data_IF_600055847381
#
_entry.id   IF_600055847381
#
_cell.length_a   1.000
_cell.length_b   1.000
_cell.length_c   1.000
_cell.angle_alpha   90.00
_cell.angle_beta   90.00
_cell.angle_gamma   90.00
#
_symmetry.space_group_name_H-M   'P 1'
#
loop_
_entity.id
_entity.type
_entity.pdbx_description
1 polymer ?
#
# COMPACT_ATOMS: atom_id res chain seq x y z
N UNK A 1 -11.28 11.84 -20.81
CA UNK A 1 -13.06 13.01 -21.35
C UNK A 1 -14.15 11.91 -21.11
N UNK A 2 -14.71 11.41 -20.21
CA UNK A 2 -15.82 10.70 -20.01
C UNK A 2 -17.06 11.01 -21.02
N UNK A 3 -17.42 10.16 -21.72
CA UNK A 3 -18.82 10.17 -22.30
C UNK A 3 -19.57 9.40 -21.16
N UNK A 4 -20.36 10.08 -20.93
CA UNK A 4 -21.98 10.03 -20.06
C UNK A 4 -22.10 9.11 -21.12
N UNK A 5 -22.25 8.08 -20.92
CA UNK A 5 -23.32 7.15 -21.35
C UNK A 5 -24.82 7.30 -20.96
N UNK A 6 -25.45 7.72 -21.85
CA UNK A 6 -27.22 8.26 -21.34
C UNK A 6 -27.64 6.91 -20.81
N UNK A 7 -27.80 7.07 -19.39
CA UNK A 7 -28.56 5.37 -19.35
C UNK A 7 -29.41 5.09 -19.78
N UNK A 8 -30.05 4.13 -20.12
CA UNK A 8 -31.37 3.43 -20.89
C UNK A 8 -32.21 4.46 -20.39
N UNK A 9 -33.18 4.65 -20.75
CA UNK A 9 -34.54 5.20 -20.91
C UNK A 9 -35.60 4.33 -19.98
N UNK A 10 -35.81 3.17 -20.90
CA UNK A 10 -36.04 1.62 -19.88
C UNK A 10 -35.85 1.59 -19.07
N UNK A 11 -34.25 1.46 -18.30
CA UNK A 11 -34.04 0.97 -17.59
C UNK A 11 -34.36 2.10 -15.62
N UNK A 12 -34.20 3.67 -16.32
CA UNK A 12 -34.43 4.76 -15.55
C UNK A 12 -35.84 4.35 -14.98
N UNK A 13 -36.48 3.72 -15.97
CA UNK A 13 -38.11 4.24 -15.94
C UNK A 13 -38.48 2.52 -14.80
N UNK A 14 -37.67 1.01 -15.31
CA UNK A 14 -37.78 0.29 -14.17
C UNK A 14 -37.80 0.50 -12.75
N UNK A 15 -35.87 0.82 -12.75
CA UNK A 15 -35.89 1.11 -11.39
C UNK A 15 -36.69 2.25 -10.90
N UNK A 16 -37.46 2.99 -11.06
CA UNK A 16 -38.09 4.18 -10.67
C UNK A 16 -39.36 3.36 -10.45
N UNK A 17 -40.10 2.46 -11.00
CA UNK A 17 -41.00 1.55 -10.86
C UNK A 17 -40.60 0.74 -9.44
N UNK A 18 -39.61 -0.19 -9.43
CA UNK A 18 -38.93 -1.02 -8.54
C UNK A 18 -39.30 -0.37 -6.81
N UNK A 19 -38.30 1.21 -7.43
CA UNK A 19 -37.90 1.60 -5.80
C UNK A 19 -39.42 2.26 -5.10
N UNK A 20 -40.39 2.60 -5.58
CA UNK A 20 -41.54 3.18 -5.92
C UNK A 20 -42.48 2.18 -5.37
N UNK A 21 -42.65 1.23 -5.75
CA UNK A 21 -43.49 -0.48 -5.35
C UNK A 21 -43.07 -0.99 -4.28
N UNK A 22 -44.16 -1.46 -3.00
CA UNK A 22 -44.17 -2.07 -1.76
C UNK A 22 -43.53 -3.57 -1.84
N UNK A 23 -43.24 -4.21 -1.51
CA UNK A 23 -42.77 -5.29 -1.37
C UNK A 23 -43.37 -6.60 -1.54
N UNK A 24 -44.70 -6.23 -1.38
CA UNK A 24 -45.69 -7.20 -1.68
C UNK A 24 -46.87 -6.67 -2.74
N UNK A 25 -46.15 -5.95 -3.36
CA UNK A 25 -46.48 -5.68 -5.16
C UNK A 25 -46.17 -7.38 -6.16
N UNK A 26 -47.49 -7.43 -6.87
CA UNK A 26 -47.52 -8.63 -7.40
C UNK A 26 -46.24 -8.21 -8.94
N UNK A 27 -46.31 -7.33 -9.26
CA UNK A 27 -45.12 -7.24 -10.33
C UNK A 27 -43.78 -6.93 -10.05
N UNK A 28 -43.45 -6.69 -8.38
CA UNK A 28 -42.37 -6.40 -8.48
C UNK A 28 -41.21 -7.35 -8.37
N UNK A 29 -41.67 -8.45 -8.18
CA UNK A 29 -41.06 -9.22 -8.96
C UNK A 29 -40.46 -9.84 -10.36
N UNK A 30 -41.49 -9.30 -11.27
CA UNK A 30 -40.82 -9.29 -12.17
C UNK A 30 -40.22 -8.09 -12.79
N UNK A 31 -40.13 -7.14 -11.99
CA UNK A 31 -39.19 -6.17 -12.82
C UNK A 31 -38.01 -6.34 -11.95
N UNK A 32 -38.10 -6.78 -11.01
CA UNK A 32 -36.68 -7.41 -10.32
C UNK A 32 -35.99 -8.08 -11.42
N UNK A 33 -36.51 -9.25 -11.53
CA UNK A 33 -35.94 -10.07 -12.98
C UNK A 33 -35.55 -9.66 -13.74
N UNK A 34 -36.10 -8.25 -14.36
CA UNK A 34 -35.04 -7.53 -15.62
C UNK A 34 -34.15 -6.91 -15.17
N UNK A 35 -34.40 -6.35 -13.70
CA UNK A 35 -33.54 -5.17 -13.17
C UNK A 35 -32.29 -5.90 -12.85
N UNK A 36 -32.40 -7.03 -12.40
CA UNK A 36 -31.47 -8.33 -12.15
C UNK A 36 -30.44 -8.76 -13.72
N UNK A 37 -30.82 -8.75 -14.39
CA UNK A 37 -30.32 -9.00 -15.67
C UNK A 37 -29.63 -7.73 -16.58
N UNK A 38 -30.16 -6.50 -16.27
CA UNK A 38 -30.08 -5.04 -16.77
C UNK A 38 -29.04 -4.33 -15.63
N UNK A 39 -28.56 -4.79 -14.64
CA UNK A 39 -27.79 -3.73 -13.74
C UNK A 39 -26.36 -4.13 -14.17
N UNK A 40 -25.80 -3.54 -15.24
CA UNK A 40 -24.50 -4.04 -15.74
C UNK A 40 -23.43 -3.43 -14.47
N UNK A 41 -23.56 -2.52 -13.56
CA UNK A 41 -23.03 -1.68 -12.87
C UNK A 41 -23.58 -1.43 -11.57
N UNK A 42 -22.94 -1.24 -10.22
CA UNK A 42 -24.04 -0.89 -8.98
C UNK A 42 -23.43 0.88 -9.34
N UNK A 43 -22.56 1.60 -10.28
CA UNK A 43 -22.27 2.63 -10.44
C UNK A 43 -23.33 3.49 -10.85
N UNK A 44 -24.18 2.50 -11.46
CA UNK A 44 -25.50 3.31 -12.74
C UNK A 44 -26.30 3.73 -11.52
N UNK A 45 -26.57 2.88 -10.68
CA UNK A 45 -27.54 3.54 -9.32
C UNK A 45 -27.11 4.71 -8.59
N UNK A 46 -25.98 4.54 -8.19
CA UNK A 46 -24.97 5.44 -7.83
C UNK A 46 -25.45 7.28 -8.73
N UNK A 47 -25.56 6.74 -9.70
CA UNK A 47 -25.81 8.35 -10.59
C UNK A 47 -27.43 8.23 -11.00
N UNK A 48 -28.40 8.00 -10.17
CA UNK A 48 -29.60 7.98 -10.32
C UNK A 48 -30.41 8.94 -9.43
N UNK A 49 -30.02 10.10 -10.06
CA UNK A 49 -30.62 11.39 -8.59
C UNK A 49 -32.38 10.93 -8.26
N UNK A 50 -32.54 10.18 -8.79
CA UNK A 50 -34.26 10.18 -8.43
C UNK A 50 -34.47 8.73 -7.28
N UNK A 51 -33.34 8.13 -6.57
CA UNK A 51 -33.11 7.12 -5.65
C UNK A 51 -32.51 8.11 -4.55
N UNK A 52 -33.64 8.24 -3.64
CA UNK A 52 -33.17 8.97 -2.59
C UNK A 52 -31.93 8.44 -2.05
N UNK A 53 -30.86 9.26 -0.95
CA UNK A 53 -29.33 8.16 -0.56
C UNK A 53 -29.86 7.49 0.85
N UNK A 54 -30.78 7.69 1.64
CA UNK A 54 -31.29 6.59 2.86
C UNK A 54 -32.24 5.40 2.34
N UNK A 55 -32.32 4.97 1.02
CA UNK A 55 -32.95 4.13 0.55
C UNK A 55 -32.08 2.82 0.58
N UNK A 56 -32.22 1.71 0.97
CA UNK A 56 -31.58 0.59 0.84
C UNK A 56 -30.64 0.26 -0.29
N UNK A 57 -31.15 0.18 -2.04
CA UNK A 57 -30.57 -0.26 -2.58
C UNK A 57 -29.53 1.04 -3.01
N UNK A 58 -29.69 2.27 -3.07
CA UNK A 58 -28.53 2.98 -2.91
C UNK A 58 -27.62 2.66 -2.25
N UNK A 59 -27.86 2.98 -0.70
CA UNK A 59 -26.54 2.44 -0.13
C UNK A 59 -26.22 1.06 -0.12
N UNK A 60 -26.50 0.37 -0.83
CA UNK A 60 -25.68 -0.98 -1.48
C UNK A 60 -25.08 -0.87 -2.90
N UNK A 61 -25.54 0.01 -3.86
CA UNK A 61 -24.86 0.41 -4.92
C UNK A 61 -23.50 1.01 -4.18
N UNK A 62 -23.38 2.06 -3.23
CA UNK A 62 -22.63 2.76 -3.06
C UNK A 62 -21.39 2.15 -2.62
N UNK A 63 -21.15 1.09 -1.33
CA UNK A 63 -20.64 -0.31 -0.87
C UNK A 63 -20.40 -0.55 -2.03
N UNK A 64 -20.65 -1.20 -2.94
CA UNK A 64 -20.30 -2.04 -4.07
C UNK A 64 -20.10 -1.03 -4.79
N UNK A 65 -20.08 -0.27 -5.23
CA UNK A 65 -19.34 0.83 -6.38
C UNK A 65 -17.77 1.29 -5.46
N UNK A 66 -18.10 1.89 -4.56
CA UNK A 66 -16.60 1.99 -3.58
C UNK A 66 -15.76 0.72 -3.61
N UNK A 67 -16.00 -0.36 -3.25
CA UNK A 67 -15.27 -1.48 -3.18
C UNK A 67 -14.83 -1.94 -4.71
N UNK A 68 -15.94 -1.89 -5.37
CA UNK A 68 -15.42 -2.44 -6.96
C UNK A 68 -13.87 -0.92 -7.83
N UNK A 69 -14.49 -0.22 -7.57
CA UNK A 69 -13.25 0.68 -7.47
C UNK A 69 -12.00 1.10 -6.92
N UNK A 70 -12.27 0.56 -5.78
CA UNK A 70 -11.15 0.72 -4.95
C UNK A 70 -10.22 -0.58 -5.32
N UNK A 71 -10.51 -2.06 -6.17
CA UNK A 71 -9.83 -3.10 -6.73
C UNK A 71 -9.38 -2.40 -7.63
N UNK A 72 -10.44 -2.09 -8.78
CA UNK A 72 -9.73 -1.80 -9.88
C UNK A 72 -8.64 -0.69 -10.16
N UNK A 73 -9.08 0.29 -9.37
CA UNK A 73 -8.06 1.31 -9.39
C UNK A 73 -5.79 1.13 -8.64
N UNK A 74 -6.06 -0.06 -7.93
CA UNK A 74 -5.38 -0.71 -7.36
C UNK A 74 -5.04 0.05 -5.92
N UNK A 75 -6.36 0.89 -5.16
CA UNK A 75 -6.45 1.75 -4.13
C UNK A 75 -7.30 0.40 -3.13
N UNK A 76 -7.08 -0.81 -2.96
CA UNK A 76 -7.68 -1.37 -2.16
C UNK A 76 -7.74 -0.82 -0.62
N UNK A 77 -9.24 -0.65 -0.08
CA UNK A 77 -9.67 -0.21 1.00
C UNK A 77 -10.36 -1.40 1.37
N UNK A 78 -9.64 -1.87 2.34
CA UNK A 78 -10.10 -3.21 3.68
C UNK A 78 -11.54 -2.88 3.68
N UNK A 79 -11.20 -1.70 4.87
CA UNK A 79 -12.66 -1.16 5.14
C UNK A 79 -14.18 -0.72 3.86
N UNK A 80 -13.88 -1.01 3.22
CA UNK A 80 -14.68 -0.95 2.14
C UNK A 80 -14.89 -2.13 1.35
N UNK A 81 -14.22 -3.17 1.42
CA UNK A 81 -14.48 -4.74 0.84
C UNK A 81 -15.51 -5.54 2.37
N UNK A 82 -14.91 -4.76 3.46
CA UNK A 82 -15.45 -5.45 4.63
C UNK A 82 -17.37 -5.22 5.29
N UNK A 83 -17.47 -4.05 3.98
CA UNK A 83 -19.22 -3.62 4.05
C UNK A 83 -20.05 -4.43 3.46
N UNK A 84 -19.27 -5.22 2.08
CA UNK A 84 -20.01 -5.84 1.35
C UNK A 84 -20.78 -7.02 1.97
N UNK A 85 -19.98 -7.97 2.90
CA UNK A 85 -20.86 -8.81 3.53
C UNK A 85 -22.43 -8.19 4.41
N UNK A 86 -22.74 -6.80 4.33
CA UNK A 86 -23.92 -5.69 4.73
C UNK A 86 -24.93 -6.14 4.19
N UNK A 87 -24.38 -6.60 2.68
CA UNK A 87 -25.44 -6.37 1.21
C UNK A 87 -26.17 -7.55 1.51
N UNK A 88 -27.91 -7.50 1.68
CA UNK A 88 -28.51 -9.01 1.89
C UNK A 88 -28.21 -9.23 1.02
N UNK A 89 -28.82 -11.19 0.99
CA UNK A 89 -28.57 -11.69 0.03
C UNK A 89 -29.88 -11.56 -1.29
N UNK A 90 -30.80 -11.40 -0.42
CA UNK A 90 -32.09 -10.74 -1.48
C UNK A 90 -31.86 -9.45 -2.31
N UNK A 91 -31.00 -8.62 -2.01
CA UNK A 91 -30.67 -7.67 -2.78
C UNK A 91 -30.59 -7.87 -4.12
N UNK A 92 -30.79 -6.89 -5.06
CA UNK A 92 -31.30 -6.80 -6.78
C UNK A 92 -29.20 -6.58 -7.19
N UNK A 93 -28.71 -6.13 -6.26
CA UNK A 93 -27.28 -6.29 -5.86
C UNK A 93 -25.94 -7.45 -5.71
N UNK A 94 -26.78 -8.76 -4.66
CA UNK A 94 -25.69 -9.61 -4.11
C UNK A 94 -24.87 -10.31 -5.58
N UNK A 95 -25.55 -10.43 -6.17
CA UNK A 95 -24.33 -11.23 -7.48
C UNK A 95 -23.34 -9.91 -7.62
N UNK A 96 -23.09 -9.01 -7.45
CA UNK A 96 -21.96 -8.28 -7.84
C UNK A 96 -21.29 -8.16 -6.14
N UNK A 97 -21.46 -8.77 -5.15
CA UNK A 97 -20.44 -8.52 -4.11
C UNK A 97 -20.04 -10.18 -4.23
N UNK A 98 -20.50 -10.91 -4.96
CA UNK A 98 -19.84 -12.59 -5.27
C UNK A 98 -18.48 -12.27 -6.26
N UNK A 99 -19.29 -10.92 -7.18
CA UNK A 99 -18.11 -11.10 -8.21
C UNK A 99 -16.71 -9.81 -7.69
N UNK A 100 -17.54 -8.85 -7.10
CA UNK A 100 -16.28 -8.07 -6.35
C UNK A 100 -15.34 -8.96 -5.68
N UNK A 101 -15.79 -10.09 -4.96
CA UNK A 101 -14.93 -10.40 -3.53
C UNK A 101 -14.09 -11.28 -4.82
N UNK A 102 -15.05 -12.52 -5.87
CA UNK A 102 -14.09 -13.03 -6.60
C UNK A 102 -13.04 -12.08 -7.71
N UNK A 103 -12.98 -10.99 -7.74
CA UNK A 103 -11.97 -10.30 -8.46
C UNK A 103 -10.77 -9.58 -7.18
N UNK A 104 -11.01 -9.37 -6.12
CA UNK A 104 -10.29 -9.27 -4.83
C UNK A 104 -9.67 -10.57 -4.86
N UNK A 105 -10.36 -11.72 -5.12
CA UNK A 105 -9.47 -13.57 -4.67
C UNK A 105 -8.40 -13.95 -5.47
N UNK A 106 -8.73 -12.86 -7.30
CA UNK A 106 -8.34 -12.94 -8.32
C UNK A 106 -7.07 -12.19 -7.86
N UNK A 107 -6.72 -11.62 -7.77
CA UNK A 107 -5.49 -10.77 -7.53
C UNK A 107 -4.89 -10.29 -5.97
N UNK A 108 -5.23 -11.50 -5.28
CA UNK A 108 -4.91 -11.74 -4.16
C UNK A 108 -3.99 -13.19 -4.29
N UNK A 109 -4.08 -13.97 -5.34
CA UNK A 109 -3.63 -15.20 -5.88
C UNK A 109 -4.22 -16.13 -5.64
N UNK A 110 -5.55 -16.06 -4.26
CA UNK A 110 -6.74 -17.07 -4.43
C UNK A 110 -7.84 -17.21 -5.50
N UNK A 111 -6.80 -18.38 -6.78
CA UNK A 111 -7.37 -18.60 -7.67
C UNK A 111 -8.41 -19.51 -7.48
N UNK A 112 -8.29 -20.70 -6.27
CA UNK A 112 -9.67 -21.74 -5.93
C UNK A 112 -10.91 -21.11 -5.47
N UNK A 113 -10.63 -19.65 -4.89
CA UNK A 113 -11.84 -19.00 -3.82
C UNK A 113 -12.43 -18.30 -4.95
N UNK A 114 -11.37 -17.52 -5.69
CA UNK A 114 -12.00 -16.94 -7.27
C UNK A 114 -12.98 -17.84 -7.79
N UNK A 115 -12.34 -18.90 -8.04
CA UNK A 115 -13.03 -19.67 -8.85
C UNK A 115 -14.62 -20.39 -7.86
N UNK A 116 -14.44 -20.37 -6.42
CA UNK A 116 -15.87 -20.60 -6.01
C UNK A 116 -16.31 -19.23 -5.95
N UNK A 117 -16.30 -18.14 -5.48
CA UNK A 117 -17.05 -17.24 -5.27
C UNK A 117 -17.65 -16.86 -7.38
N UNK A 118 -17.11 -17.40 -8.37
CA UNK A 118 -17.50 -17.21 -10.00
C UNK A 118 -18.68 -18.23 -9.71
N UNK A 119 -18.12 -19.40 -9.49
CA UNK A 119 -19.75 -20.48 -9.63
C UNK A 119 -20.87 -19.73 -8.36
N UNK A 120 -20.93 -19.04 -7.63
CA UNK A 120 -21.90 -18.36 -7.16
C UNK A 120 -22.83 -17.79 -7.80
N UNK A 121 -22.09 -16.90 -8.54
CA UNK A 121 -23.31 -15.72 -9.41
C UNK A 121 -23.80 -16.26 -10.31
N UNK A 122 -25.08 -15.84 -10.05
CA UNK A 122 -26.04 -16.88 -10.94
C UNK A 122 -26.29 -16.60 -12.62
N UNK A 123 -26.23 -17.15 -13.52
CA UNK A 123 -25.62 -17.11 -15.12
C UNK A 123 -26.80 -16.19 -16.01
N UNK A 124 -28.02 -15.63 -14.58
CA UNK A 124 -28.68 -14.94 -15.68
C UNK A 124 -28.92 -13.84 -14.54
N UNK A 125 -27.86 -13.58 -13.78
CA UNK A 125 -27.68 -12.08 -13.58
C UNK A 125 -26.50 -11.32 -14.34
N UNK A 126 -26.45 -9.88 -14.43
CA UNK A 126 -25.93 -8.93 -15.16
C UNK A 126 -24.49 -9.37 -15.18
N UNK A 127 -23.80 -9.40 -13.40
CA UNK A 127 -22.57 -10.11 -13.35
C UNK A 127 -22.14 -11.40 -13.51
N UNK A 128 -23.30 -12.23 -14.31
CA UNK A 128 -23.02 -13.71 -14.60
C UNK A 128 -22.09 -13.52 -16.05
N UNK A 129 -22.66 -12.55 -16.74
CA UNK A 129 -22.05 -12.72 -17.98
C UNK A 129 -20.40 -12.53 -18.08
N UNK A 130 -19.81 -11.96 -16.92
CA UNK A 130 -18.42 -12.12 -16.72
C UNK A 130 -17.69 -13.79 -16.17
N UNK A 131 -18.58 -14.87 -15.95
CA UNK A 131 -17.98 -16.10 -15.75
C UNK A 131 -17.11 -16.42 -16.43
N UNK A 132 -17.31 -16.63 -17.72
CA UNK A 132 -16.90 -17.48 -18.85
C UNK A 132 -15.34 -16.67 -18.68
N UNK A 133 -15.58 -15.41 -19.09
CA UNK A 133 -14.29 -14.43 -18.66
C UNK A 133 -13.04 -14.72 -17.54
N UNK A 134 -13.42 -15.07 -16.53
CA UNK A 134 -12.60 -15.13 -15.47
C UNK A 134 -12.53 -16.64 -15.23
N UNK A 135 -13.34 -17.73 -15.85
CA UNK A 135 -13.13 -19.13 -16.22
C UNK A 135 -11.65 -19.24 -16.91
N UNK A 136 -11.87 -18.14 -18.02
CA UNK A 136 -10.43 -18.31 -18.99
C UNK A 136 -9.20 -17.35 -18.96
N UNK A 137 -9.61 -16.89 -17.52
CA UNK A 137 -8.05 -15.97 -17.24
C UNK A 137 -7.76 -16.99 -15.95
N UNK A 138 -8.68 -18.14 -15.32
CA UNK A 138 -8.16 -18.97 -14.31
C UNK A 138 -7.82 -20.48 -14.51
N UNK A 139 -8.25 -20.37 -16.13
CA UNK A 139 -7.67 -22.08 -16.63
C UNK A 139 -6.79 -21.38 -17.96
N UNK A 140 -5.71 -21.46 -17.85
CA UNK A 140 -4.79 -21.35 -19.09
C UNK A 140 -5.27 -22.52 -20.08
N UNK A 141 -5.68 -23.69 -19.82
CA UNK A 141 -6.08 -24.67 -21.24
C UNK A 141 -7.51 -24.41 -21.26
N UNK A 142 -8.46 -23.88 -21.45
CA UNK A 142 -9.66 -23.54 -21.47
C UNK A 142 -9.94 -22.88 -23.52
N UNK A 143 -10.35 -24.33 -23.85
CA UNK A 143 -10.82 -23.88 -25.15
C UNK A 143 -11.88 -22.89 -25.29
N UNK A 144 -11.67 -21.77 -24.71
CA UNK A 144 -13.12 -20.88 -24.28
C UNK A 144 -12.75 -19.97 -25.52
N UNK A 145 -13.96 -20.29 -26.11
CA UNK A 145 -13.89 -19.07 -27.57
C UNK A 145 -14.29 -17.40 -27.22
N UNK A 146 -13.38 -16.93 -26.69
CA UNK A 146 -14.11 -15.16 -26.51
C UNK A 146 -14.25 -14.60 -27.73
N UNK A 147 -14.82 -13.17 -27.61
CA UNK A 147 -14.51 -11.96 -28.72
C UNK A 147 -13.63 -11.30 -28.39
N UNK A 148 -12.49 -10.68 -29.46
CA UNK A 148 -11.52 -10.58 -29.43
C UNK A 148 -11.17 -9.37 -29.15
N UNK A 149 -11.75 -8.37 -28.51
CA UNK A 149 -11.93 -7.38 -27.55
C UNK A 149 -11.47 -7.95 -25.79
N UNK A 150 -12.20 -9.32 -25.53
CA UNK A 150 -12.01 -10.09 -24.16
C UNK A 150 -10.40 -10.74 -24.25
N UNK A 151 -10.25 -11.02 -24.79
CA UNK A 151 -9.10 -12.12 -25.50
C UNK A 151 -7.31 -10.89 -25.05
N UNK A 152 -7.71 -9.68 -25.82
CA UNK A 152 -7.32 -8.95 -25.56
C UNK A 152 -7.19 -8.37 -24.05
N UNK A 153 -8.29 -8.01 -23.45
CA UNK A 153 -8.45 -7.82 -21.71
C UNK A 153 -7.65 -9.16 -21.08
N UNK A 154 -7.82 -10.43 -21.22
CA UNK A 154 -7.34 -11.20 -21.01
C UNK A 154 -5.61 -11.38 -20.71
N UNK A 155 -5.27 -11.08 -22.39
CA UNK A 155 -3.70 -10.89 -22.47
C UNK A 155 -3.17 -9.72 -21.46
N UNK A 156 -3.81 -8.38 -21.61
CA UNK A 156 -3.66 -7.49 -20.90
C UNK A 156 -3.39 -7.50 -19.22
N UNK A 157 -4.35 -8.31 -18.83
CA UNK A 157 -4.33 -8.70 -17.46
C UNK A 157 -3.06 -10.07 -17.32
N UNK A 158 -2.61 -10.47 -18.20
CA UNK A 158 -2.21 -11.60 -17.49
C UNK A 158 -0.82 -10.86 -17.69
N UNK A 159 -0.32 -10.42 -18.78
CA UNK A 159 1.13 -9.38 -19.32
C UNK A 159 1.69 -8.75 -18.21
N UNK A 160 0.57 -8.40 -17.74
CA UNK A 160 0.89 -7.42 -16.31
C UNK A 160 1.39 -7.94 -14.91
N UNK A 161 0.51 -9.05 -14.95
CA UNK A 161 1.23 -10.21 -14.23
C UNK A 161 2.58 -10.54 -13.78
N UNK A 162 2.46 -10.97 -15.23
CA UNK A 162 4.06 -11.88 -15.99
C UNK A 162 5.27 -10.61 -15.67
N UNK A 163 5.23 -9.64 -16.34
CA UNK A 163 6.06 -8.48 -16.10
C UNK A 163 6.58 -8.53 -14.71
N UNK A 164 5.53 -8.20 -13.53
CA UNK A 164 6.01 -8.07 -12.47
C UNK A 164 6.50 -9.24 -11.51
N UNK A 165 6.30 -10.80 -12.27
CA UNK A 165 6.41 -11.72 -11.70
C UNK A 165 8.13 -12.13 -12.27
N UNK A 166 8.32 -11.88 -13.41
CA UNK A 166 9.59 -12.47 -14.32
C UNK A 166 10.37 -10.95 -13.28
N UNK A 167 9.83 -9.68 -13.25
CA UNK A 167 11.19 -8.55 -12.78
C UNK A 167 11.15 -9.36 -11.21
N UNK A 168 10.32 -9.74 -10.30
CA UNK A 168 11.03 -10.30 -9.27
C UNK A 168 11.62 -11.52 -8.93
N UNK A 169 11.52 -12.15 -10.29
CA UNK A 169 12.31 -13.65 -9.86
C UNK A 169 13.59 -13.08 -10.32
N UNK A 170 13.83 -12.15 -11.33
CA UNK A 170 15.17 -11.26 -11.77
C UNK A 170 15.84 -10.97 -10.43
N UNK A 171 15.00 -10.26 -9.60
CA UNK A 171 15.72 -10.06 -8.31
C UNK A 171 16.21 -10.77 -7.27
N UNK A 172 15.46 -11.55 -7.07
CA UNK A 172 15.90 -12.89 -6.34
C UNK A 172 16.98 -13.30 -6.69
N UNK A 173 17.06 -13.63 -8.53
CA UNK A 173 18.46 -14.11 -8.72
C UNK A 173 19.22 -13.40 -8.72
N UNK A 174 19.49 -12.39 -8.44
CA UNK A 174 20.54 -11.15 -8.94
C UNK A 174 20.95 -10.41 -7.37
N UNK A 175 20.67 -11.37 -6.65
CA UNK A 175 21.13 -11.16 -4.76
C UNK A 175 22.35 -11.16 -4.46
N UNK A 176 23.02 -12.32 -5.10
CA UNK A 176 24.15 -12.29 -4.92
C UNK A 176 25.46 -11.25 -5.48
N UNK A 177 24.18 -9.89 -6.53
CA UNK A 177 25.38 -9.24 -7.33
C UNK A 177 24.82 -7.66 -6.80
N UNK A 178 25.29 -6.85 -5.92
CA UNK A 178 24.78 -5.62 -5.39
C UNK A 178 24.46 -4.96 -6.64
N UNK A 179 25.33 -4.75 -7.96
CA UNK A 179 24.78 -3.98 -8.81
C UNK A 179 23.64 -4.64 -9.69
N UNK A 180 23.92 -5.65 -9.73
CA UNK A 180 22.77 -6.27 -10.60
C UNK A 180 21.12 -6.15 -9.71
N UNK A 181 21.50 -6.72 -8.35
CA UNK A 181 20.10 -6.35 -7.28
C UNK A 181 19.39 -5.30 -7.70
N UNK A 182 20.60 -4.10 -7.31
CA UNK A 182 20.08 -2.64 -7.19
C UNK A 182 19.68 -1.92 -8.66
N UNK A 183 19.82 -2.42 -9.68
CA UNK A 183 19.38 -2.17 -10.93
C UNK A 183 18.29 -2.63 -11.40
N UNK A 184 17.90 -3.95 -11.22
CA UNK A 184 16.88 -4.58 -11.50
C UNK A 184 15.52 -4.01 -10.60
N UNK A 185 15.93 -4.65 -9.12
CA UNK A 185 15.12 -3.38 -8.44
C UNK A 185 15.09 -2.21 -8.87
N UNK A 186 15.58 -1.23 -9.10
CA UNK A 186 15.60 0.17 -9.38
C UNK A 186 14.56 0.03 -10.56
N UNK A 187 14.61 -0.70 -11.70
CA UNK A 187 13.89 -0.81 -12.69
C UNK A 187 12.66 -0.94 -12.46
N UNK A 188 12.19 -1.96 -11.71
CA UNK A 188 10.35 -2.49 -11.36
C UNK A 188 9.79 -1.21 -10.27
N UNK A 189 11.20 -0.94 -9.47
CA UNK A 189 10.47 0.30 -8.56
C UNK A 189 9.97 1.72 -9.19
N UNK A 190 10.89 2.32 -10.60
CA UNK A 190 10.54 3.23 -11.24
C UNK A 190 8.90 2.99 -11.79
N UNK A 191 8.64 2.01 -12.10
CA UNK A 191 7.34 1.60 -13.02
C UNK A 191 6.09 1.55 -11.79
N UNK A 192 6.48 1.14 -10.80
CA UNK A 192 5.08 0.80 -9.79
C UNK A 192 5.28 1.85 -8.35
N UNK A 193 6.42 2.69 -8.39
CA UNK A 193 5.95 3.90 -6.94
C UNK A 193 4.89 4.79 -7.43
N UNK A 194 4.71 5.63 -8.55
CA UNK A 194 3.60 6.02 -8.74
C UNK A 194 2.31 5.15 -8.25
N UNK A 195 1.96 3.99 -8.63
CA UNK A 195 0.57 3.66 -8.38
C UNK A 195 0.63 2.77 -6.82
N UNK A 196 2.15 2.67 -6.57
CA UNK A 196 1.84 1.79 -5.13
C UNK A 196 3.53 1.72 -4.60
N UNK A 197 3.66 3.10 -4.10
CA UNK A 197 4.73 3.43 -3.45
C UNK A 197 5.18 2.48 -1.99
N UNK A 198 3.93 1.77 -1.26
CA UNK A 198 4.17 0.84 -0.40
C UNK A 198 5.09 -0.22 -0.50
N UNK A 199 4.51 -0.40 -1.91
CA UNK A 199 5.21 -1.84 -2.25
C UNK A 199 6.94 -1.76 -2.86
N UNK A 200 6.69 -0.48 -3.61
CA UNK A 200 8.03 0.02 -3.61
C UNK A 200 8.98 -0.04 -2.65
N UNK A 201 8.64 0.58 -1.73
CA UNK A 201 9.41 0.68 -0.57
C UNK A 201 10.11 -0.70 0.24
N UNK A 202 8.59 -1.66 0.32
CA UNK A 202 9.19 -3.18 0.85
C UNK A 202 10.20 -3.72 0.01
N UNK A 203 9.97 -3.47 -1.36
CA UNK A 203 10.62 -3.85 -2.21
C UNK A 203 12.69 -3.59 -1.66
N UNK A 204 12.59 -2.57 -1.90
CA UNK A 204 14.14 -1.55 -1.98
C UNK A 204 14.58 -2.08 -0.33
N UNK A 205 13.44 -2.27 0.48
CA UNK A 205 14.07 -2.53 2.42
C UNK A 205 14.25 -4.47 2.18
N UNK A 206 13.70 -5.00 1.40
CA UNK A 206 14.07 -6.41 1.18
C UNK A 206 15.20 -6.36 0.54
N UNK A 207 15.35 -5.64 -0.80
CA UNK A 207 16.60 -5.54 -1.34
C UNK A 207 18.25 -5.15 0.20
N UNK A 208 18.15 -4.31 0.56
CA UNK A 208 18.71 -3.87 1.61
C UNK A 208 18.75 -5.23 2.50
N UNK A 209 17.80 -5.86 3.39
CA UNK A 209 18.37 -7.09 4.57
C UNK A 209 19.03 -7.81 3.62
N UNK A 210 18.79 -8.07 2.32
CA UNK A 210 19.52 -9.34 1.73
C UNK A 210 21.14 -8.71 1.72
N UNK A 211 21.42 -7.54 0.66
CA UNK A 211 22.66 -7.09 0.94
C UNK A 211 23.48 -7.06 2.40
N UNK A 212 22.69 -6.55 3.33
CA UNK A 212 23.16 -6.74 4.53
C UNK A 212 23.60 -7.95 5.10
N UNK A 213 23.17 -9.06 4.46
CA UNK A 213 23.16 -10.36 4.95
C UNK A 213 25.18 -10.68 5.08
N UNK A 214 25.42 -10.14 3.57
CA UNK A 214 26.56 -10.43 3.39
C UNK A 214 27.77 -9.24 3.51
N UNK A 215 27.60 -8.18 3.90
CA UNK A 215 28.49 -6.87 4.20
C UNK A 215 27.58 -5.95 4.74
N UNK A 216 28.06 -4.79 5.23
CA UNK A 216 27.41 -3.18 5.92
C UNK A 216 27.05 -2.91 4.33
N UNK A 217 25.76 -2.54 4.89
CA UNK A 217 25.19 -1.70 3.72
C UNK A 217 26.03 -0.63 2.87
N UNK A 218 26.30 -0.40 1.77
CA UNK A 218 26.78 0.55 0.90
C UNK A 218 26.69 1.95 0.38
N UNK A 219 27.21 2.41 0.12
CA UNK A 219 26.99 3.94 0.09
C UNK A 219 26.69 4.03 -1.27
N UNK A 220 26.26 2.86 -2.39
CA UNK A 220 25.96 2.69 -3.24
C UNK A 220 24.34 2.73 -3.36
N UNK A 221 24.09 1.91 -2.41
CA UNK A 221 22.26 1.45 -1.65
C UNK A 221 21.92 2.46 -1.38
N UNK A 222 22.79 3.04 -0.51
CA UNK A 222 21.53 4.51 0.12
C UNK A 222 21.33 5.49 -1.25
N UNK A 223 22.51 5.85 -2.25
CA UNK A 223 22.70 6.37 -2.90
C UNK A 223 21.30 5.90 -4.00
N UNK A 224 20.92 4.92 -4.51
CA UNK A 224 20.14 4.56 -5.39
C UNK A 224 18.59 4.80 -4.90
N UNK A 225 18.46 4.47 -3.21
CA UNK A 225 16.99 4.56 -2.53
C UNK A 225 17.15 6.14 -2.35
N UNK A 226 18.22 7.11 -2.37
CA UNK A 226 17.55 8.77 -2.64
C UNK A 226 16.78 9.00 -3.78
N UNK A 227 17.83 8.41 -4.91
CA UNK A 227 17.14 8.65 -6.17
C UNK A 227 16.07 8.21 -6.52
N UNK A 228 15.63 7.02 -5.71
CA UNK A 228 14.11 6.44 -6.36
C UNK A 228 13.37 7.54 -5.29
N UNK A 229 13.57 7.45 -3.80
CA UNK A 229 12.32 7.81 -3.30
C UNK A 229 12.25 9.46 -2.81
N UNK A 230 13.55 10.18 -3.07
CA UNK A 230 13.73 11.41 -2.57
C UNK A 230 14.66 11.36 -1.29
N UNK A 231 15.01 12.55 -1.06
CA UNK A 231 16.34 12.35 0.04
C UNK A 231 15.88 12.14 1.52
N UNK A 232 14.41 12.47 1.75
CA UNK A 232 13.61 12.09 2.93
C UNK A 232 13.66 10.79 3.13
N UNK A 233 12.61 9.94 2.30
CA UNK A 233 12.25 8.58 2.59
C UNK A 233 13.78 7.81 2.53
N UNK A 234 14.87 8.46 1.30
CA UNK A 234 16.03 7.48 1.01
C UNK A 234 16.88 7.04 1.83
N UNK A 235 17.13 8.60 2.50
CA UNK A 235 17.47 7.79 4.01
C UNK A 235 17.05 7.46 5.41
N UNK A 236 15.62 7.69 5.11
CA UNK A 236 14.60 6.70 6.32
C UNK A 236 14.49 5.10 6.19
N UNK A 237 14.30 4.67 4.75
CA UNK A 237 15.26 3.73 4.68
C UNK A 237 15.68 2.59 4.42
N UNK A 238 17.01 3.47 4.52
CA UNK A 238 18.54 3.15 4.24
C UNK A 238 18.27 3.14 6.17
N UNK A 239 18.28 3.84 6.83
CA UNK A 239 18.28 3.88 8.54
C UNK A 239 17.26 2.67 9.14
N UNK A 240 16.00 2.33 8.56
CA UNK A 240 15.39 1.45 8.79
C UNK A 240 16.08 -0.41 8.36
N UNK A 241 16.67 -0.07 7.57
CA UNK A 241 17.14 -1.37 7.15
C UNK A 241 18.64 -1.80 7.67
N UNK A 242 19.26 -0.78 7.97
CA UNK A 242 20.78 -0.48 8.91
C UNK A 242 20.14 -0.82 10.44
N UNK A 243 19.42 -0.82 10.86
CA UNK A 243 18.71 -0.71 12.07
C UNK A 243 19.42 -1.97 13.00
N UNK A 244 19.70 -2.82 12.32
CA UNK A 244 19.11 -4.34 12.93
C UNK A 244 21.46 -4.85 12.95
N UNK A 245 21.94 -4.19 11.87
CA UNK A 245 23.16 -4.69 11.17
C UNK A 245 24.13 -3.93 11.85
N UNK A 246 23.78 -2.68 11.56
CA UNK A 246 24.65 -1.37 11.67
C UNK A 246 23.94 0.09 12.75
N UNK A 247 23.48 -0.37 13.90
CA UNK A 247 22.67 1.09 14.48
C UNK A 247 23.48 2.20 14.84
N UNK A 248 24.52 2.59 14.13
CA UNK A 248 25.98 3.62 14.29
C UNK A 248 25.40 4.32 13.23
N UNK A 249 25.47 3.46 11.91
CA UNK A 249 25.32 4.08 11.11
C UNK A 249 23.57 4.52 10.49
N UNK A 250 22.63 3.54 10.96
CA UNK A 250 21.52 3.69 11.25
C UNK A 250 21.40 4.67 11.85
N UNK A 251 21.84 5.72 12.88
CA UNK A 251 21.17 6.46 13.62
C UNK A 251 21.91 8.22 12.84
N UNK A 252 22.96 7.83 12.12
CA UNK A 252 22.95 8.74 10.69
C UNK A 252 22.44 9.11 9.52
N UNK A 253 21.62 7.74 9.57
CA UNK A 253 21.16 7.97 8.23
C UNK A 253 19.54 8.79 8.99
N UNK A 254 19.21 8.44 10.21
CA UNK A 254 18.16 9.34 10.91
C UNK A 254 17.89 10.15 10.88
N UNK A 255 19.46 10.99 11.44
CA UNK A 255 19.60 12.40 11.26
C UNK A 255 19.72 13.02 9.46
N UNK A 256 19.93 12.39 8.93
CA UNK A 256 19.92 13.21 7.63
C UNK A 256 18.16 13.03 6.89
N UNK A 257 17.76 11.65 7.56
CA UNK A 257 16.41 11.88 7.02
C UNK A 257 15.99 13.11 7.69
N UNK A 258 15.73 12.84 9.20
CA UNK A 258 15.13 14.41 9.85
C UNK A 258 15.48 15.45 9.47
N UNK A 259 17.23 15.85 8.94
CA UNK A 259 16.78 17.19 8.29
C UNK A 259 16.91 17.28 6.71
N UNK A 260 16.49 16.57 6.23
CA UNK A 260 16.11 16.50 5.11
C UNK A 260 14.66 16.89 4.99
N UNK A 261 13.79 16.59 6.05
CA UNK A 261 12.45 16.88 6.24
C UNK A 261 12.43 18.29 6.49
N UNK A 262 13.20 18.86 7.53
CA UNK A 262 13.19 20.25 8.09
C UNK A 262 13.29 21.25 6.74
N UNK A 263 14.34 20.10 6.07
CA UNK A 263 14.40 21.36 4.83
C UNK A 263 13.17 22.15 4.29
N UNK A 264 12.58 21.46 3.71
CA UNK A 264 11.28 21.64 3.33
C UNK A 264 10.44 22.14 4.28
N UNK A 265 10.68 22.51 5.22
CA UNK A 265 9.81 23.42 6.26
C UNK A 265 8.31 23.05 6.34
N UNK A 266 8.00 22.38 5.99
CA UNK A 266 6.14 21.75 6.08
C UNK A 266 5.99 20.57 7.10
N UNK A 267 7.28 20.05 7.44
CA UNK A 267 7.17 19.26 8.79
C UNK A 267 6.96 19.36 9.81
N UNK A 268 6.12 18.78 10.31
CA UNK A 268 4.73 19.45 11.62
C UNK A 268 6.01 19.01 12.73
N UNK A 269 5.59 19.85 14.19
CA UNK A 269 6.24 19.33 15.12
C UNK A 269 5.82 18.08 15.75
N UNK A 270 4.82 17.71 15.42
CA UNK A 270 4.69 16.08 15.61
C UNK A 270 5.41 15.38 15.33
N UNK A 271 6.31 15.07 13.98
CA UNK A 271 6.77 14.32 13.29
C UNK A 271 8.32 14.77 13.62
N UNK A 272 8.67 15.62 14.30
CA UNK A 272 9.95 15.99 14.67
C UNK A 272 10.02 15.31 15.81
N UNK A 273 9.62 15.34 16.61
CA UNK A 273 9.52 14.84 18.24
C UNK A 273 9.25 13.64 17.49
N UNK A 274 8.61 12.69 16.86
CA UNK A 274 8.65 11.22 16.57
C UNK A 274 9.77 10.89 15.92
N UNK A 275 10.20 11.58 15.61
CA UNK A 275 11.85 11.26 14.45
C UNK A 275 13.18 11.68 16.08
N UNK A 276 13.06 12.41 16.80
CA UNK A 276 14.02 12.82 17.68
C UNK A 276 13.78 11.50 18.80
N UNK A 277 12.31 11.03 19.22
CA UNK A 277 12.37 10.06 20.02
C UNK A 277 13.26 8.64 19.70
N UNK A 278 12.78 8.52 17.93
CA UNK A 278 13.69 7.36 17.37
C UNK A 278 14.94 7.31 18.10
N UNK A 279 15.61 8.64 17.31
CA UNK A 279 17.01 9.43 17.70
C UNK A 279 17.92 8.91 18.57
N UNK A 280 16.90 9.13 19.86
CA UNK A 280 17.52 8.66 20.64
C UNK A 280 17.79 7.58 21.58
N UNK A 281 16.57 7.05 21.17
CA UNK A 281 16.22 5.10 21.06
C UNK A 281 17.46 4.56 20.76
N UNK A 282 17.92 5.17 19.48
CA UNK A 282 19.06 4.26 18.98
C UNK A 282 20.27 5.14 19.70
N UNK A 283 20.33 6.08 19.63
CA UNK A 283 21.76 6.57 20.19
C UNK A 283 21.98 6.14 21.46
N UNK A 284 21.01 5.92 22.64
CA UNK A 284 21.20 5.20 24.10
C UNK A 284 21.78 3.59 23.68
N UNK A 285 21.08 3.39 22.73
CA UNK A 285 21.75 1.80 22.15
C UNK A 285 23.44 1.85 21.46
N UNK A 286 23.68 2.49 20.66
CA UNK A 286 25.14 3.11 20.23
C UNK A 286 25.91 3.57 21.21
N UNK A 287 25.23 4.53 22.14
CA UNK A 287 26.46 4.46 23.27
C UNK A 287 26.50 3.50 24.52
N UNK A 288 25.38 2.46 24.48
CA UNK A 288 26.15 1.22 25.34
C UNK A 288 26.56 0.06 24.99
N UNK A 289 26.71 0.09 23.10
CA UNK A 289 27.32 -1.16 23.08
C UNK A 289 28.22 -1.03 22.18
N UNK A 290 28.84 0.59 21.64
CA UNK A 290 29.59 0.13 20.45
C UNK A 290 30.72 1.21 21.17
N UNK A 291 31.93 0.99 20.75
CA UNK A 291 32.66 1.64 21.11
C UNK A 291 33.25 2.68 19.75
N UNK A 292 33.24 4.30 20.02
CA UNK A 292 32.98 5.02 19.60
C UNK A 292 34.47 5.73 18.64
N UNK A 293 34.30 5.90 17.62
CA UNK A 293 35.63 6.61 16.90
C UNK A 293 35.60 8.01 16.92
N UNK A 294 36.52 8.56 17.43
CA UNK A 294 36.90 10.24 17.41
C UNK A 294 35.80 11.03 15.95
N UNK A 295 36.17 10.26 14.53
CA UNK A 295 35.92 10.65 13.53
C UNK A 295 34.01 10.28 13.47
N UNK A 296 33.28 9.41 14.10
CA UNK A 296 32.23 9.46 14.07
C UNK A 296 31.56 10.27 14.96
N UNK A 297 32.15 10.55 16.59
CA UNK A 297 31.89 11.80 17.15
C UNK A 297 31.54 13.12 16.31
N UNK A 298 32.57 13.68 16.19
CA UNK A 298 32.99 14.58 15.29
C UNK A 298 31.75 14.41 13.98
N UNK A 299 31.44 14.08 13.37
CA UNK A 299 30.20 14.03 12.24
C UNK A 299 29.31 13.56 13.01
N UNK A 300 28.95 13.10 14.46
CA UNK A 300 27.43 13.10 14.94
C UNK A 300 27.07 14.95 15.67
N UNK A 301 28.46 15.27 16.18
CA UNK A 301 28.41 16.21 16.34
C UNK A 301 28.23 17.58 15.53
N UNK A 302 28.40 17.69 14.39
CA UNK A 302 28.18 18.08 13.49
C UNK A 302 26.68 18.33 12.81
N UNK A 303 26.17 17.03 12.48
CA UNK A 303 24.12 16.88 12.11
C UNK A 303 24.02 17.24 13.45
N UNK A 304 24.22 17.14 14.11
CA UNK A 304 23.25 17.57 15.48
C UNK A 304 23.27 18.55 15.70
N UNK A 305 24.18 19.10 15.55
CA UNK A 305 23.94 21.07 15.68
C UNK A 305 23.42 21.57 14.25
N UNK A 306 23.76 21.15 13.01
CA UNK A 306 22.61 21.26 12.14
C UNK A 306 21.21 21.23 12.14
N UNK A 307 21.16 20.39 12.90
CA UNK A 307 19.65 19.84 13.29
C UNK A 307 18.68 20.79 14.08
N UNK A 308 19.64 20.80 15.51
CA UNK A 308 19.46 22.26 16.64
C UNK A 308 19.01 23.41 16.05
N UNK A 309 20.01 24.15 14.97
CA UNK A 309 19.83 25.37 14.13
C UNK A 309 18.79 25.11 13.18
N UNK A 310 18.10 24.34 12.65
CA UNK A 310 16.89 23.99 11.65
C UNK A 310 15.94 23.97 12.57
N UNK A 311 15.78 23.38 13.83
CA UNK A 311 14.87 23.51 14.66
C UNK A 311 14.19 24.11 15.04
N UNK A 312 15.39 24.97 15.84
CA UNK A 312 15.36 26.24 16.39
C UNK A 312 14.84 27.65 15.40
N UNK A 313 15.36 27.49 14.00
CA UNK A 313 14.89 28.15 12.97
C UNK A 313 13.29 28.04 12.77
N UNK A 314 13.11 26.83 12.78
CA UNK A 314 11.11 26.34 12.41
C UNK A 314 10.94 26.40 13.45
N UNK A 315 11.27 26.12 14.62
CA UNK A 315 10.21 25.85 16.28
C UNK A 315 11.15 26.96 17.11
N UNK A 316 11.06 28.24 16.94
CA UNK A 316 12.08 28.94 18.71
C UNK A 316 11.46 28.12 19.23
N UNK A 317 9.80 28.02 19.59
CA UNK A 317 9.68 27.79 21.07
C UNK A 317 10.03 25.79 21.55
N UNK A 318 10.66 25.42 20.39
CA UNK A 318 10.74 23.83 20.62
C UNK A 318 11.92 23.80 21.53
N UNK A 319 11.99 22.69 22.84
CA UNK A 319 12.30 22.76 24.67
C UNK A 319 14.01 21.81 23.45
N UNK A 320 14.67 22.12 24.39
CA UNK A 320 16.21 21.13 24.38
C UNK A 320 16.74 22.24 23.13
N UNK A 321 16.51 23.19 22.02
CA UNK A 321 17.19 23.35 21.06
C UNK A 321 18.68 24.65 20.91
N UNK A 322 18.56 24.96 22.55
CA UNK A 322 19.57 25.89 22.79
C UNK A 322 20.48 25.71 23.60
N UNK A 323 21.36 26.11 23.66
CA UNK A 323 22.84 25.30 24.72
C UNK A 323 22.96 24.28 24.59
N UNK A 324 23.41 23.27 23.88
CA UNK A 324 23.26 21.90 23.55
C UNK A 324 25.05 21.69 24.04
N UNK A 325 24.99 20.64 24.53
CA UNK A 325 26.24 20.37 25.35
C UNK A 325 27.32 19.45 23.78
N UNK A 326 28.40 19.28 24.60
CA UNK A 326 29.56 19.06 23.35
C UNK A 326 29.04 17.69 22.96
N UNK A 327 29.08 17.06 23.54
CA UNK A 327 28.61 15.09 23.34
C UNK A 327 27.11 15.64 22.61
N UNK A 328 27.57 14.76 21.32
CA UNK A 328 26.34 14.69 20.28
C UNK A 328 25.17 13.96 20.87
N UNK A 329 25.90 12.98 21.89
CA UNK A 329 24.86 11.54 22.67
C UNK A 329 23.46 12.77 23.43
N UNK A 330 24.34 12.87 24.36
CA UNK A 330 23.90 13.83 25.19
C UNK A 330 23.06 15.08 24.91
N UNK A 331 23.34 16.06 23.88
CA UNK A 331 22.86 16.93 22.89
C UNK A 331 21.12 16.02 21.78
N UNK A 332 21.16 15.05 21.42
CA UNK A 332 20.23 14.30 21.25
C UNK A 332 19.30 13.92 22.45
N UNK A 333 19.85 13.78 23.31
CA UNK A 333 18.80 13.61 24.74
C UNK A 333 17.94 14.66 25.24
N UNK A 334 18.95 15.90 25.28
CA UNK A 334 18.86 16.93 25.18
C UNK A 334 17.10 17.82 24.54
N UNK A 335 17.42 17.89 23.22
CA UNK A 335 16.82 17.87 22.44
C UNK A 335 15.09 16.60 22.64
N UNK A 336 15.08 15.71 23.12
CA UNK A 336 14.03 14.80 23.29
C UNK A 336 13.09 15.48 24.76
N UNK A 337 13.84 16.39 25.00
CA UNK A 337 13.19 16.46 26.45
C UNK A 337 12.49 15.35 27.54
N UNK A 338 13.17 14.63 27.45
CA UNK A 338 12.99 13.51 28.08
C UNK A 338 13.96 13.33 29.56
N UNK A 339 13.38 13.33 30.62
CA UNK A 339 14.95 13.10 31.59
C UNK A 339 15.08 11.71 31.13
N UNK A 340 16.60 11.42 31.35
CA UNK A 340 17.24 9.92 31.10
C UNK A 340 15.93 8.80 32.35
N UNK A 341 15.49 7.57 31.43
CA UNK A 341 14.93 6.96 32.09
C UNK A 341 16.15 5.77 31.46
N UNK A 342 16.40 5.15 32.77
CA UNK A 342 17.77 3.79 32.34
C UNK A 342 17.27 3.02 30.92
N UNK A 343 18.25 2.89 30.38
CA UNK A 343 18.05 1.98 28.97
C UNK A 343 17.42 0.35 29.56
N UNK A 344 16.21 0.14 28.93
CA UNK A 344 15.10 -1.02 28.90
C UNK A 344 16.25 -2.30 28.37
N UNK A 345 17.08 -2.69 29.04
CA UNK A 345 17.62 -3.91 28.12
C UNK A 345 15.70 -4.71 27.10
N UNK A 346 16.65 -4.47 25.98
CA UNK A 346 15.57 -5.30 24.78
C UNK A 346 16.35 -6.67 25.31
N UNK A 347 15.97 -8.03 25.46
CA UNK A 347 16.25 -8.72 24.68
C UNK A 347 16.95 -9.30 23.23
N UNK A 348 18.13 -9.38 23.15
CA UNK A 348 18.42 -9.77 21.38
C UNK A 348 17.21 -10.37 20.88
N UNK A 349 16.27 -10.05 19.84
CA UNK A 349 15.70 -10.67 19.18
C UNK A 349 15.88 -11.60 18.54
N UNK A 350 16.21 -12.85 18.71
CA UNK A 350 16.60 -13.66 17.70
C UNK A 350 16.10 -13.31 16.29
N UNK A 351 16.81 -12.86 15.06
CA UNK A 351 16.52 -12.71 13.74
C UNK A 351 15.26 -13.92 13.33
N UNK A 352 14.37 -13.49 13.56
CA UNK A 352 12.94 -14.11 13.14
C UNK A 352 13.12 -13.27 11.63
N UNK A 353 13.09 -14.11 10.45
CA UNK A 353 12.91 -13.21 9.04
C UNK A 353 11.75 -12.60 9.28
N UNK A 354 11.44 -11.54 8.99
CA UNK A 354 10.68 -10.54 8.85
C UNK A 354 9.75 -11.04 8.22
N UNK A 355 8.27 -10.66 8.76
CA UNK A 355 6.84 -11.59 8.18
C UNK A 355 6.54 -10.70 6.65
N UNK A 356 7.64 -9.42 6.11
CA UNK A 356 7.71 -8.59 4.92
C UNK A 356 8.53 -10.38 4.18
N UNK A 357 9.00 -11.29 4.79
CA UNK A 357 9.61 -12.26 3.75
C UNK A 357 8.28 -13.13 3.04
N UNK A 358 7.24 -12.98 4.01
CA UNK A 358 6.04 -13.88 3.14
C UNK A 358 5.14 -13.35 2.40
N UNK A 359 4.64 -12.09 2.80
CA UNK A 359 3.61 -11.26 2.13
C UNK A 359 4.15 -10.97 0.67
N UNK A 360 4.98 -10.49 0.17
CA UNK A 360 5.75 -10.20 -0.87
C UNK A 360 6.22 -11.29 -2.16
N UNK A 361 6.38 -12.38 -1.71
CA UNK A 361 6.58 -13.61 -2.15
C UNK A 361 5.75 -15.13 -1.99
N UNK A 362 5.49 -14.87 -1.24
CA UNK A 362 3.85 -15.82 -1.11
C UNK A 362 3.09 -15.72 -2.72
N UNK A 363 3.44 -16.30 -3.62
CA UNK A 363 2.45 -16.18 -5.05
C UNK A 363 2.66 -17.53 -4.63
#
# INVERSE_FOLDING_TARGET
MSQKKSMDKNLVKLLNQYCMMPDDHQDKKDIFNELYKKIYSPALIVSCNFIPADNSLMKEALILSDAFESLTNGMIDEAALDKIDSVPEESLLYPWCSFTKAVHSFYAGDHKKSQNLIKKIPEDSAPGAFRFFFEALLDKDSDIVMEAHLEKLKESVLESSRMIEDSLELIQESVEMEDLLLESAGLLIRDIIKEDRKSAQKIILWCFDRLQLSDVLSDKAVTKARYLFGEQDGYRLSALASLSFDPDRSLVYWLHSLLAYLNERDTSKVTVKAFLSILKDISDTVQLEFELSNEYVQLMSSLVSDLSERVLHIYPDFPGSRDLPEDPFAAIAQLCSKKQQPPVQRKVREVKPTAVQLELFAF
#
